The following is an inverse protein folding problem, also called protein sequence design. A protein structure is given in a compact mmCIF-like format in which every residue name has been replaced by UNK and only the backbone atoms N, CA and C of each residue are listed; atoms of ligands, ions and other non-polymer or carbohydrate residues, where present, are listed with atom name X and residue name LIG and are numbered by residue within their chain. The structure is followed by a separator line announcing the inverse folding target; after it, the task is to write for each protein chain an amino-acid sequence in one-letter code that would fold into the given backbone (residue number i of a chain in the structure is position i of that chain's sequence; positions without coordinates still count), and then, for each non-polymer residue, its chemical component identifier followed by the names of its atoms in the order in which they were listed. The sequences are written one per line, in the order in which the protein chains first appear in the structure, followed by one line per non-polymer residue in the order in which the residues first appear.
data_IF_930178359159
#
_entry.id   IF_930178359159
#
_cell.length_a   1.000
_cell.length_b   1.000
_cell.length_c   1.000
_cell.angle_alpha   90.00
_cell.angle_beta   90.00
_cell.angle_gamma   90.00
#
_symmetry.space_group_name_H-M   'P 1'
#
loop_
_entity.id
_entity.type
_entity.pdbx_description
1 polymer ?
#
# COMPACT_ATOMS: atom_id res chain seq x y z
N UNK A 1 13.65 25.00 -7.56
CA UNK A 1 14.92 24.40 -6.87
C UNK A 1 14.56 23.08 -6.33
N UNK A 2 13.12 22.19 -6.33
CA UNK A 2 12.69 20.85 -5.89
C UNK A 2 13.18 19.61 -6.89
N UNK A 3 12.99 20.36 -8.30
CA UNK A 3 13.22 19.07 -8.89
C UNK A 3 14.64 18.80 -8.98
N UNK A 4 15.50 19.39 -8.55
CA UNK A 4 17.10 19.22 -8.53
C UNK A 4 17.62 18.39 -6.84
N UNK A 5 16.45 18.75 -6.01
CA UNK A 5 16.16 17.88 -4.67
C UNK A 5 15.95 16.39 -4.88
N UNK A 6 14.52 16.32 -5.81
CA UNK A 6 13.84 15.04 -6.17
C UNK A 6 14.70 14.11 -6.85
N UNK A 7 15.53 14.68 -8.01
CA UNK A 7 16.46 14.18 -8.52
C UNK A 7 17.67 13.67 -8.18
N UNK A 8 18.02 14.62 -6.66
CA UNK A 8 19.45 14.12 -6.09
C UNK A 8 18.87 13.01 -4.81
N UNK A 9 17.90 13.26 -4.38
CA UNK A 9 17.05 11.80 -3.70
C UNK A 9 17.22 10.65 -4.49
N UNK A 10 16.94 10.68 -5.73
CA UNK A 10 16.90 9.14 -6.59
C UNK A 10 17.62 9.04 -6.70
N UNK A 11 19.04 9.99 -6.78
CA UNK A 11 20.73 9.04 -7.25
C UNK A 11 21.22 8.86 -5.51
N UNK A 12 21.09 9.36 -4.86
CA UNK A 12 21.34 8.61 -3.43
C UNK A 12 20.97 7.72 -2.88
N UNK A 13 19.50 7.63 -3.13
CA UNK A 13 18.61 6.13 -2.92
C UNK A 13 19.07 4.98 -4.09
N UNK A 14 19.88 4.96 -5.22
CA UNK A 14 20.65 4.06 -6.07
C UNK A 14 22.11 3.81 -6.00
N UNK A 15 22.19 4.91 -5.01
CA UNK A 15 23.58 4.88 -4.61
C UNK A 15 24.00 3.97 -3.16
N UNK A 16 22.75 3.94 -2.64
CA UNK A 16 22.85 3.20 -1.60
C UNK A 16 22.25 1.58 -1.21
N UNK A 17 21.72 1.25 -2.41
CA UNK A 17 21.16 0.01 -2.92
C UNK A 17 22.27 -0.83 -3.34
N UNK A 18 23.13 0.30 -4.03
CA UNK A 18 24.28 -0.46 -4.86
C UNK A 18 25.41 -0.62 -3.71
N UNK A 19 25.46 0.46 -2.97
CA UNK A 19 26.55 0.05 -1.19
C UNK A 19 25.86 -1.37 -0.91
N UNK A 20 24.97 -1.32 -1.11
CA UNK A 20 24.09 -3.22 0.06
C UNK A 20 24.25 -3.92 -0.43
N UNK A 21 24.28 -3.72 -1.85
CA UNK A 21 24.34 -5.03 -3.08
C UNK A 21 25.07 -5.79 -2.83
N UNK A 22 25.26 -7.30 -2.54
CA UNK A 22 26.10 -8.28 -2.17
C UNK A 22 26.92 -8.84 -3.46
N UNK A 23 26.04 -8.60 -4.38
CA UNK A 23 26.45 -9.36 -6.23
C UNK A 23 26.80 -8.00 -7.07
N UNK A 24 27.37 -6.76 -6.60
CA UNK A 24 27.62 -5.64 -7.33
C UNK A 24 27.29 -6.00 -8.74
N UNK A 25 27.83 -7.26 -9.08
CA UNK A 25 28.65 -7.07 -10.94
C UNK A 25 27.30 -7.67 -11.50
N UNK A 26 26.37 -8.44 -10.89
CA UNK A 26 24.48 -8.95 -11.41
C UNK A 26 24.08 -7.97 -11.10
N UNK A 27 23.87 -6.39 -10.92
CA UNK A 27 23.04 -5.69 -11.36
C UNK A 27 22.73 -5.23 -12.78
N UNK A 28 21.81 -5.93 -13.44
CA UNK A 28 21.64 -5.62 -14.50
C UNK A 28 20.92 -4.13 -14.65
N UNK A 29 21.39 -3.31 -14.92
CA UNK A 29 21.33 -1.87 -15.64
C UNK A 29 20.06 -1.70 -16.41
N UNK A 30 19.63 -2.76 -17.31
CA UNK A 30 18.64 -2.81 -17.75
C UNK A 30 17.36 -2.93 -17.34
N UNK A 31 17.32 -4.04 -16.21
CA UNK A 31 16.07 -3.99 -15.46
C UNK A 31 15.91 -3.19 -14.35
N UNK A 32 16.96 -2.43 -13.70
CA UNK A 32 17.09 -1.52 -12.77
C UNK A 32 16.28 -0.12 -13.51
N UNK A 33 16.93 0.01 -14.47
CA UNK A 33 16.22 1.03 -15.24
C UNK A 33 15.35 1.48 -15.98
N UNK A 34 15.04 -0.17 -16.31
CA UNK A 34 13.24 -0.82 -17.06
C UNK A 34 12.62 -0.07 -15.83
N UNK A 35 12.74 -0.43 -14.30
CA UNK A 35 11.94 -0.40 -12.97
C UNK A 35 12.00 1.06 -12.73
N UNK A 36 12.97 1.60 -12.51
CA UNK A 36 13.13 2.96 -12.67
C UNK A 36 11.96 3.72 -13.56
N UNK A 37 12.15 3.49 -14.47
CA UNK A 37 11.06 4.43 -15.69
C UNK A 37 9.87 4.27 -15.80
N UNK A 38 9.96 2.76 -15.56
CA UNK A 38 8.14 2.45 -15.18
C UNK A 38 7.36 3.28 -14.16
N UNK A 39 8.45 3.21 -12.95
CA UNK A 39 7.97 3.71 -11.42
C UNK A 39 7.31 4.83 -12.03
N UNK A 40 8.59 5.74 -12.71
CA UNK A 40 7.87 7.69 -12.51
C UNK A 40 7.29 7.92 -14.13
N UNK A 41 6.72 6.72 -14.78
CA UNK A 41 5.86 6.53 -15.98
C UNK A 41 4.32 6.32 -15.28
N UNK A 42 4.32 5.58 -14.65
CA UNK A 42 3.48 5.36 -13.48
C UNK A 42 3.17 6.23 -12.15
N UNK A 43 4.13 6.80 -11.50
CA UNK A 43 3.66 7.57 -10.88
C UNK A 43 3.28 8.92 -11.31
N UNK A 44 4.11 9.43 -12.21
CA UNK A 44 3.18 9.94 -13.03
C UNK A 44 2.45 10.17 -13.73
N UNK A 45 1.93 9.55 -14.65
CA UNK A 45 0.73 8.95 -14.72
C UNK A 45 -0.93 8.89 -13.93
N UNK A 46 -0.18 8.62 -12.70
CA UNK A 46 -1.73 8.45 -11.38
C UNK A 46 -1.39 9.82 -11.30
N UNK A 47 -0.56 11.08 -10.84
CA UNK A 47 -0.16 12.00 -10.20
C UNK A 47 -0.75 13.23 -11.26
N UNK A 48 0.06 13.17 -12.24
CA UNK A 48 0.06 14.57 -13.70
C UNK A 48 -1.22 14.32 -14.12
N UNK A 49 -2.12 12.55 -14.88
CA UNK A 49 -2.99 12.97 -15.78
C UNK A 49 -4.42 13.13 -14.82
N UNK A 50 -4.86 13.84 -15.69
CA UNK A 50 -6.34 13.94 -14.73
C UNK A 50 -7.19 12.72 -14.67
N UNK A 51 -7.09 11.72 -15.69
CA UNK A 51 -7.77 10.57 -15.50
C UNK A 51 -7.27 9.41 -13.96
N UNK A 52 -5.82 9.84 -13.78
CA UNK A 52 -4.93 8.95 -12.93
C UNK A 52 -5.16 9.75 -11.43
N UNK A 53 -5.56 10.83 -11.41
CA UNK A 53 -6.21 11.53 -10.34
C UNK A 53 -7.36 11.26 -10.00
N UNK A 54 -8.27 11.28 -10.82
CA UNK A 54 -9.49 10.58 -10.56
C UNK A 54 -9.65 9.27 -10.09
N UNK A 55 -8.68 8.79 -10.74
CA UNK A 55 -8.67 7.07 -10.17
C UNK A 55 -8.18 7.03 -8.87
N UNK A 56 -7.56 7.64 -8.56
CA UNK A 56 -6.87 7.73 -7.20
C UNK A 56 -7.87 8.46 -6.09
N UNK A 57 -8.49 9.48 -6.49
CA UNK A 57 -9.89 10.24 -5.60
C UNK A 57 -10.88 8.57 -5.88
N UNK A 58 -11.21 8.37 -6.20
CA UNK A 58 -12.26 7.60 -6.51
C UNK A 58 -11.50 6.06 -5.49
N UNK A 59 -10.19 5.68 -5.88
CA UNK A 59 -9.93 4.75 -5.07
C UNK A 59 -9.98 5.08 -3.47
N UNK A 60 -9.26 6.40 -2.99
CA UNK A 60 -9.15 6.96 -1.67
C UNK A 60 -10.55 7.25 -0.98
N UNK A 61 -12.02 7.46 -1.74
CA UNK A 61 -13.17 7.61 -1.48
C UNK A 61 -13.17 6.10 -1.01
N UNK A 62 -13.14 4.92 -1.90
CA UNK A 62 -13.72 3.86 -1.45
C UNK A 62 -13.13 3.33 -0.11
N UNK A 63 -11.79 3.28 0.09
CA UNK A 63 -11.17 3.18 1.45
C UNK A 63 -11.45 4.60 2.64
N UNK A 64 -12.03 5.31 2.10
CA UNK A 64 -12.52 5.94 3.41
C UNK A 64 -13.95 5.73 3.69
N UNK A 65 -14.81 5.33 2.54
CA UNK A 65 -15.87 4.25 3.08
C UNK A 65 -15.71 3.20 3.89
N UNK A 66 -14.55 2.24 3.64
CA UNK A 66 -14.25 1.29 4.69
C UNK A 66 -14.12 1.43 5.89
N UNK A 67 -13.18 2.84 5.69
CA UNK A 67 -12.85 3.48 7.51
C UNK A 67 -13.74 3.86 7.90
N UNK A 68 -14.84 4.37 7.15
CA UNK A 68 -16.41 4.66 8.31
C UNK A 68 -17.09 3.61 8.50
N UNK A 69 -16.86 2.66 7.69
CA UNK A 69 -17.65 1.15 8.60
C UNK A 69 -16.47 0.60 9.89
N UNK A 70 -15.51 0.57 9.39
CA UNK A 70 -14.10 0.71 10.72
C UNK A 70 -14.84 1.27 11.83
N UNK A 71 -14.81 2.70 11.71
CA UNK A 71 -15.30 3.43 12.88
C UNK A 71 -16.59 3.25 13.60
N UNK A 72 -17.90 3.30 12.97
CA UNK A 72 -18.94 2.38 13.22
C UNK A 72 -18.95 0.99 14.08
N UNK A 73 -18.02 0.60 13.81
CA UNK A 73 -17.53 -1.22 14.29
C UNK A 73 -16.80 -0.95 15.84
N UNK A 74 -15.79 -0.01 15.45
CA UNK A 74 -15.41 0.67 16.53
C UNK A 74 -16.26 1.33 17.88
N UNK A 75 -17.17 2.45 17.20
CA UNK A 75 -17.88 3.03 18.20
C UNK A 75 -19.14 1.98 18.87
N UNK A 76 -19.19 0.76 18.12
CA UNK A 76 -20.10 -0.39 18.22
C UNK A 76 -19.50 -1.29 19.78
N UNK A 77 -18.24 -1.52 19.57
CA UNK A 77 -17.48 -2.53 20.45
C UNK A 77 -17.24 -1.58 21.68
N UNK A 78 -16.67 -0.62 21.20
CA UNK A 78 -16.37 0.51 22.31
C UNK A 78 -17.02 1.62 23.26
N UNK A 79 -18.18 1.71 22.69
CA UNK A 79 -19.27 2.78 23.12
C UNK A 79 -18.94 4.20 22.71
N UNK A 80 -18.91 4.88 24.58
CA UNK A 80 -18.85 6.50 24.42
C UNK A 80 -16.87 6.23 24.49
N UNK A 81 -16.60 5.21 24.74
CA UNK A 81 -14.90 5.75 24.47
C UNK A 81 -14.49 5.53 23.14
N UNK A 82 -15.40 5.55 21.93
CA UNK A 82 -14.78 5.65 20.40
C UNK A 82 -15.75 6.74 19.95
N UNK A 83 -16.68 7.43 20.49
CA UNK A 83 -17.54 8.23 20.10
C UNK A 83 -17.74 9.64 20.19
N UNK A 84 -17.78 10.68 19.14
CA UNK A 84 -17.27 12.17 19.32
C UNK A 84 -17.74 12.73 20.79
N UNK A 85 -18.42 12.10 21.58
CA UNK A 85 -17.86 12.54 23.15
C UNK A 85 -16.54 12.87 23.93
N UNK A 86 -15.62 11.75 23.34
CA UNK A 86 -14.27 11.59 23.78
C UNK A 86 -13.35 12.54 23.06
N UNK A 87 -13.62 13.32 21.86
CA UNK A 87 -13.26 14.06 21.40
C UNK A 87 -13.38 15.47 22.13
N UNK A 88 -14.40 15.85 23.12
CA UNK A 88 -15.33 16.83 23.23
C UNK A 88 -14.69 17.09 24.58
N UNK A 89 -14.05 15.78 25.41
CA UNK A 89 -13.39 15.23 26.87
C UNK A 89 -11.97 15.32 26.67
N UNK A 90 -11.55 15.21 25.23
CA UNK A 90 -9.90 15.37 25.42
C UNK A 90 -9.26 16.13 24.53
N UNK A 91 -9.84 17.43 23.84
CA UNK A 91 -9.63 18.44 23.24
C UNK A 91 -8.66 17.95 22.06
N UNK A 92 -9.79 16.75 20.80
CA UNK A 92 -8.90 16.10 19.80
C UNK A 92 -8.00 14.87 19.96
N UNK A 93 -8.01 14.80 21.17
CA UNK A 93 -7.17 13.56 21.79
C UNK A 93 -7.96 11.89 21.63
N UNK A 94 -9.66 11.94 21.41
CA UNK A 94 -10.47 11.05 21.50
C UNK A 94 -9.80 10.03 20.84
N UNK A 95 -9.26 10.04 19.91
CA UNK A 95 -8.40 8.56 18.99
C UNK A 95 -7.48 7.88 19.79
N UNK A 96 -8.22 7.03 19.74
CA UNK A 96 -7.14 6.08 21.11
C UNK A 96 -6.77 5.01 20.06
N UNK A 97 -5.31 5.00 19.06
CA UNK A 97 -4.77 4.35 18.31
C UNK A 97 -4.98 3.26 17.80
N UNK A 98 -4.48 2.48 19.29
CA UNK A 98 -4.82 1.24 19.77
C UNK A 98 -6.08 0.35 19.76
N UNK A 99 -7.04 1.11 19.99
CA UNK A 99 -8.55 0.35 19.78
C UNK A 99 -9.19 0.72 18.19
N UNK A 100 -8.64 1.51 17.42
CA UNK A 100 -8.99 2.05 15.90
C UNK A 100 -8.50 1.27 15.42
N UNK A 101 -7.01 0.86 15.55
CA UNK A 101 -6.08 0.14 14.71
C UNK A 101 -6.60 -1.20 14.43
N UNK A 102 -6.42 -1.91 15.91
CA UNK A 102 -6.14 -3.12 16.47
C UNK A 102 -7.70 -4.14 16.19
N UNK A 103 -8.71 -3.14 16.18
CA UNK A 103 -9.94 -3.72 16.29
C UNK A 103 -10.20 -4.08 14.44
N UNK A 104 -9.50 -2.97 14.06
CA UNK A 104 -10.24 -2.91 12.55
C UNK A 104 -9.38 -4.25 12.16
N UNK A 105 -7.88 -4.29 12.49
CA UNK A 105 -7.29 -5.62 11.97
C UNK A 105 -8.01 -6.90 12.11
N UNK A 106 -8.70 -7.10 13.86
CA UNK A 106 -8.92 -8.02 14.27
C UNK A 106 -10.99 -8.51 13.66
N UNK A 107 -11.28 -7.45 13.37
CA UNK A 107 -12.38 -7.60 12.74
C UNK A 107 -12.46 -8.21 11.30
N UNK A 108 -11.54 -7.36 10.49
CA UNK A 108 -10.48 -7.97 9.35
C UNK A 108 -10.73 -9.81 9.22
N UNK A 109 -9.64 -9.83 10.32
CA UNK A 109 -9.29 -11.58 10.97
C UNK A 109 -10.41 -11.99 11.22
N UNK A 110 -11.46 -11.39 11.66
CA UNK A 110 -12.49 -12.31 12.46
C UNK A 110 -13.81 -12.35 11.42
N UNK A 111 -13.86 -11.51 10.78
CA UNK A 111 -15.14 -11.38 9.90
C UNK A 111 -15.41 -12.47 8.55
N UNK A 112 -14.19 -12.74 8.08
CA UNK A 112 -14.01 -14.58 7.05
C UNK A 112 -14.21 -14.13 5.94
N UNK A 113 -12.84 -13.59 5.64
CA UNK A 113 -12.46 -14.20 3.88
C UNK A 113 -11.30 -14.67 4.13
N UNK A 114 -10.47 -15.43 4.94
CA UNK A 114 -9.34 -16.56 4.96
C UNK A 114 -9.41 -17.23 4.34
N UNK A 115 -11.13 -18.02 4.56
CA UNK A 115 -11.31 -19.63 4.07
C UNK A 115 -11.62 -19.55 2.41
N UNK A 116 -11.80 -18.24 1.88
CA UNK A 116 -12.30 -17.88 0.50
C UNK A 116 -10.70 -17.54 -0.40
N UNK A 117 -10.10 -16.96 0.42
CA UNK A 117 -8.64 -16.78 -0.14
C UNK A 117 -7.56 -17.63 -0.44
N UNK A 118 -7.60 -18.79 0.36
CA UNK A 118 -7.09 -20.04 -0.20
C UNK A 118 -7.36 -20.60 -1.00
N UNK A 119 -8.67 -20.35 -1.32
CA UNK A 119 -9.71 -21.09 -3.28
C UNK A 119 -8.95 -19.94 -3.95
N UNK A 120 -8.74 -19.10 -4.01
CA UNK A 120 -8.13 -18.06 -4.91
C UNK A 120 -6.60 -17.78 -4.80
N UNK A 121 -5.92 -18.52 -4.01
CA UNK A 121 -4.32 -18.65 -3.83
C UNK A 121 -3.93 -19.89 -5.24
N UNK A 122 -4.38 -20.82 -5.43
CA UNK A 122 -4.83 -21.50 -6.21
C UNK A 122 -4.44 -20.98 -7.69
N UNK A 123 -5.38 -20.21 -7.98
CA UNK A 123 -5.92 -19.19 -9.52
C UNK A 123 -4.32 -18.24 -9.64
N UNK A 124 -3.88 -17.53 -8.21
CA UNK A 124 -2.65 -16.90 -8.38
C UNK A 124 -1.05 -17.60 -8.71
N UNK A 125 -1.40 -19.12 -7.84
CA UNK A 125 -0.16 -19.54 -8.28
C UNK A 125 -0.20 -20.47 -9.38
N UNK A 126 -1.21 -20.70 -9.88
CA UNK A 126 -1.29 -20.96 -11.74
C UNK A 126 -0.48 -20.11 -12.34
N UNK A 127 -0.66 -18.56 -12.22
CA UNK A 127 -0.34 -17.52 -13.14
C UNK A 127 1.03 -17.28 -12.69
N UNK A 128 1.25 -17.48 -11.53
CA UNK A 128 3.17 -17.20 -11.23
C UNK A 128 4.06 -18.41 -11.86
N UNK A 129 2.97 -19.34 -11.45
CA UNK A 129 3.94 -20.58 -12.54
C UNK A 129 3.89 -20.58 -13.78
N UNK A 130 3.02 -20.06 -14.46
CA UNK A 130 2.89 -19.85 -16.07
C UNK A 130 3.75 -19.06 -16.37
N UNK A 131 3.76 -17.96 -15.70
CA UNK A 131 5.03 -16.71 -16.07
C UNK A 131 6.39 -17.75 -15.71
N UNK A 132 6.20 -18.22 -14.94
CA UNK A 132 7.58 -18.88 -14.12
C UNK A 132 7.84 -20.09 -15.34
N UNK A 133 7.47 -20.94 -15.78
CA UNK A 133 7.16 -22.19 -17.05
C UNK A 133 7.60 -21.33 -18.52
N UNK A 134 8.07 -20.05 -18.82
CA UNK A 134 8.68 -19.54 -19.43
C UNK A 134 10.20 -19.17 -20.00
N UNK A 135 10.52 -19.72 -18.59
CA UNK A 135 11.92 -19.27 -18.63
C UNK A 135 13.02 -20.51 -19.72
N UNK A 136 13.13 -20.39 -20.78
CA UNK A 136 14.11 -21.50 -21.11
C UNK A 136 15.05 -22.44 -19.95
N UNK A 137 14.55 -23.68 -20.34
CA UNK A 137 15.63 -24.71 -19.62
C UNK A 137 16.53 -24.65 -20.63
N UNK A 138 17.58 -24.13 -20.39
CA UNK A 138 18.88 -24.89 -21.54
C UNK A 138 19.54 -26.18 -19.57
#
# INVERSE_FOLDING_TARGET
MDILRSVLGMVVLLAIAFLLSVNKKNISLRTTGAALLIQIIIGGAMLYLPPGKWLAEKAANGIHHVLSYSDAGSAFIFGALAGPQMDKVFDGAGFVFCLSCLASHYIHYRAGEYPVLHRHHGVFNSYIRRIMSEGPED
#
